data_IF_381812378732
#
_entry.id   IF_381812378732
#
_cell.length_a   1.000
_cell.length_b   1.000
_cell.length_c   1.000
_cell.angle_alpha   90.00
_cell.angle_beta   90.00
_cell.angle_gamma   90.00
#
_symmetry.space_group_name_H-M   'P 1'
#
loop_
_entity.id
_entity.type
_entity.pdbx_description
1 polymer ?
#
# COMPACT_ATOMS: atom_id res chain seq x y z
N UNK A 1 -0.87 28.87 9.79
CA UNK A 1 -1.10 28.00 10.88
C UNK A 1 -2.75 26.88 11.20
N UNK A 2 -3.77 28.55 11.31
CA UNK A 2 -4.72 28.10 12.04
C UNK A 2 -5.57 27.05 10.89
N UNK A 3 -5.67 27.12 9.20
CA UNK A 3 -6.38 26.63 8.44
C UNK A 3 -5.87 24.69 8.24
N UNK A 4 -4.99 25.07 9.00
CA UNK A 4 -4.11 23.32 8.37
C UNK A 4 -5.40 22.78 9.61
N UNK A 5 -4.96 22.90 10.98
CA UNK A 5 -6.47 22.57 11.28
C UNK A 5 -7.25 21.80 11.21
N UNK A 6 -8.38 22.91 10.76
CA UNK A 6 -9.23 22.46 10.77
C UNK A 6 -9.95 22.08 8.83
N UNK A 7 -9.00 21.54 8.48
CA UNK A 7 -9.06 20.80 7.21
C UNK A 7 -8.76 18.87 7.46
N UNK A 8 -8.09 18.96 8.59
CA UNK A 8 -7.74 17.81 9.06
C UNK A 8 -9.54 17.20 10.16
N UNK A 9 -9.50 17.99 10.53
CA UNK A 9 -11.24 17.77 11.16
C UNK A 9 -11.90 17.90 9.89
N UNK A 10 -12.03 18.10 9.31
CA UNK A 10 -13.36 17.61 8.35
C UNK A 10 -13.05 16.67 7.22
N UNK A 11 -11.81 16.49 6.99
CA UNK A 11 -10.97 14.29 6.59
C UNK A 11 -11.54 13.47 7.45
N UNK A 12 -11.47 13.94 8.71
CA UNK A 12 -11.85 13.12 10.00
C UNK A 12 -13.25 12.80 9.98
N UNK A 13 -14.09 13.72 9.33
CA UNK A 13 -15.38 13.51 9.93
C UNK A 13 -15.56 12.22 8.44
N UNK A 14 -15.64 12.23 7.48
CA UNK A 14 -15.99 12.19 5.85
C UNK A 14 -15.45 11.00 6.17
N UNK A 15 -14.43 10.43 6.91
CA UNK A 15 -13.86 8.78 6.93
C UNK A 15 -14.88 8.44 8.07
N UNK A 16 -15.17 8.61 8.63
CA UNK A 16 -15.87 8.00 10.23
C UNK A 16 -17.28 7.67 9.19
N UNK A 17 -17.93 7.81 8.58
CA UNK A 17 -19.09 7.58 7.64
C UNK A 17 -19.13 6.00 7.05
N UNK A 18 -18.02 5.93 6.25
CA UNK A 18 -17.33 4.84 5.49
C UNK A 18 -17.08 3.29 6.00
N UNK A 19 -16.98 3.61 7.53
CA UNK A 19 -16.63 2.56 8.34
C UNK A 19 -17.50 1.05 8.92
N UNK A 20 -19.04 1.46 8.73
CA UNK A 20 -19.83 1.02 9.82
C UNK A 20 -20.26 -0.20 8.82
N UNK A 21 -19.97 -0.38 7.67
CA UNK A 21 -20.34 -1.54 6.96
C UNK A 21 -19.54 -2.69 6.37
N UNK A 22 -18.12 -2.33 6.95
CA UNK A 22 -17.21 -3.36 7.42
C UNK A 22 -16.43 -4.61 8.26
N UNK A 23 -17.48 -4.39 9.63
CA UNK A 23 -16.86 -5.00 10.59
C UNK A 23 -17.73 -6.75 10.93
N UNK A 24 -17.61 -7.51 9.71
CA UNK A 24 -18.89 -7.93 10.51
C UNK A 24 -17.66 -9.64 10.57
N UNK A 25 -16.54 -9.60 10.37
CA UNK A 25 -16.24 -10.57 11.22
C UNK A 25 -14.80 -10.66 12.02
N UNK A 26 -14.62 -8.83 12.74
CA UNK A 26 -13.46 -8.57 13.44
C UNK A 26 -13.43 -9.42 14.99
N UNK A 27 -12.41 -10.11 14.99
CA UNK A 27 -12.02 -10.58 16.46
C UNK A 27 -13.02 -10.27 17.25
N UNK A 28 -14.00 -10.69 17.93
CA UNK A 28 -15.00 -10.07 18.92
C UNK A 28 -13.67 -9.75 20.23
N UNK A 29 -12.82 -10.67 20.54
CA UNK A 29 -11.95 -10.26 22.06
C UNK A 29 -11.67 -8.98 22.23
N UNK A 30 -11.42 -8.06 21.00
CA UNK A 30 -11.16 -6.78 21.03
C UNK A 30 -11.71 -6.11 21.34
N UNK A 31 -13.20 -5.97 21.62
CA UNK A 31 -14.07 -4.99 21.78
C UNK A 31 -14.86 -5.23 23.36
N UNK A 32 -14.56 -6.68 23.70
CA UNK A 32 -14.55 -6.75 25.24
C UNK A 32 -13.32 -6.07 26.23
N UNK A 33 -12.86 -5.59 26.20
CA UNK A 33 -12.14 -4.36 26.87
C UNK A 33 -12.96 -3.18 27.57
N UNK A 34 -12.97 -2.68 28.48
CA UNK A 34 -13.54 -1.65 29.07
C UNK A 34 -13.03 0.01 28.18
N UNK A 35 -12.12 -0.15 27.33
CA UNK A 35 -11.42 0.92 26.45
C UNK A 35 -12.07 1.23 25.04
N UNK A 36 -13.07 0.58 24.63
CA UNK A 36 -13.82 1.04 23.11
C UNK A 36 -13.51 2.31 22.69
N UNK A 37 -13.48 3.06 23.46
CA UNK A 37 -12.94 4.43 22.98
C UNK A 37 -11.59 4.57 22.31
N UNK A 38 -10.98 3.74 23.04
CA UNK A 38 -9.14 3.63 22.38
C UNK A 38 -9.40 2.89 21.37
N UNK A 39 -10.12 2.14 21.17
CA UNK A 39 -10.55 1.07 20.20
C UNK A 39 -10.73 1.96 18.58
N UNK A 40 -11.70 2.61 19.00
CA UNK A 40 -11.59 3.55 18.10
C UNK A 40 -11.30 5.01 17.47
N UNK A 41 -10.37 5.14 18.63
CA UNK A 41 -9.23 6.27 18.51
C UNK A 41 -8.15 5.77 17.51
N UNK A 42 -7.31 4.20 17.70
CA UNK A 42 -6.93 3.48 17.16
C UNK A 42 -7.39 3.21 15.53
N UNK A 43 -8.04 2.69 15.31
CA UNK A 43 -9.14 2.34 14.04
C UNK A 43 -9.09 3.72 12.83
N UNK A 44 -9.77 5.43 13.67
CA UNK A 44 -9.15 6.59 13.13
C UNK A 44 -8.12 7.14 12.51
N UNK A 45 -6.38 6.29 13.60
CA UNK A 45 -5.76 6.78 13.23
C UNK A 45 -4.48 5.82 11.97
N UNK A 46 -5.56 4.50 11.70
CA UNK A 46 -4.74 3.80 10.95
C UNK A 46 -5.91 4.35 10.24
N UNK A 47 -6.97 4.55 9.84
CA UNK A 47 -7.59 4.71 8.58
C UNK A 47 -6.93 6.11 8.18
N UNK A 48 -6.63 7.41 8.65
CA UNK A 48 -5.89 8.76 8.29
C UNK A 48 -4.63 7.95 7.85
N UNK A 49 -3.74 7.30 8.74
CA UNK A 49 -2.37 6.53 7.76
C UNK A 49 -2.70 5.61 6.38
N UNK A 50 -3.84 4.81 6.14
CA UNK A 50 -3.97 4.33 4.81
C UNK A 50 -4.27 5.65 4.17
N UNK A 51 -5.32 6.51 4.36
CA UNK A 51 -5.81 7.80 3.40
C UNK A 51 -4.54 8.30 2.97
N UNK A 52 -3.86 8.86 3.36
CA UNK A 52 -2.11 9.43 3.10
C UNK A 52 -1.10 8.53 2.71
N UNK A 53 -1.21 6.98 2.88
CA UNK A 53 -0.22 6.28 2.30
C UNK A 53 -0.71 5.62 0.75
N UNK A 54 -2.25 5.57 0.25
CA UNK A 54 -2.74 5.78 -1.13
C UNK A 54 -2.76 6.40 -1.60
N UNK A 55 -2.99 8.41 -0.97
CA UNK A 55 -3.12 9.03 -1.61
C UNK A 55 -1.75 9.39 -2.83
N UNK A 56 -0.52 8.98 -2.46
CA UNK A 56 0.40 8.62 -3.10
C UNK A 56 0.87 7.89 -4.21
N UNK A 57 0.20 6.48 -3.80
CA UNK A 57 -0.25 5.44 -4.84
C UNK A 57 -1.27 5.76 -5.84
N UNK A 58 -1.35 6.70 -6.67
CA UNK A 58 -2.42 6.75 -7.96
C UNK A 58 -1.98 5.61 -8.49
N UNK A 59 -3.35 5.54 -9.16
CA UNK A 59 -3.20 4.29 -10.46
C UNK A 59 -2.27 4.61 -11.55
N UNK A 60 -2.00 5.68 -11.86
CA UNK A 60 -0.98 6.45 -13.21
C UNK A 60 0.24 6.22 -12.73
N UNK A 61 0.50 7.18 -11.41
CA UNK A 61 2.30 7.10 -10.81
C UNK A 61 2.34 7.35 -9.53
N UNK A 62 3.63 6.84 -9.08
CA UNK A 62 4.01 7.48 -7.38
C UNK A 62 4.04 8.67 -7.57
N UNK A 63 3.70 9.22 -6.83
CA UNK A 63 4.04 10.42 -6.40
C UNK A 63 5.20 10.57 -4.86
N UNK A 64 6.10 10.71 -5.61
CA UNK A 64 7.84 9.95 -4.62
C UNK A 64 7.72 11.50 -3.63
N UNK A 65 7.56 12.44 -4.56
CA UNK A 65 7.92 14.23 -4.03
C UNK A 65 7.28 14.60 -3.15
N UNK A 66 5.57 14.38 -3.22
CA UNK A 66 4.63 14.62 -2.13
C UNK A 66 4.96 13.39 -1.00
N UNK A 67 5.24 12.13 -1.44
CA UNK A 67 5.58 11.28 -0.41
C UNK A 67 6.66 11.54 0.85
N UNK A 68 7.79 12.37 0.13
CA UNK A 68 8.93 12.60 1.03
C UNK A 68 8.59 13.48 1.64
N UNK A 69 7.55 14.74 1.26
CA UNK A 69 7.07 15.32 2.69
C UNK A 69 6.72 15.36 3.39
N UNK A 70 5.71 13.78 3.19
CA UNK A 70 5.12 13.26 4.43
C UNK A 70 5.47 12.34 5.42
N UNK A 71 6.66 11.54 4.76
CA UNK A 71 7.53 10.34 5.08
C UNK A 71 7.97 10.23 6.80
N UNK A 72 8.81 11.12 6.92
CA UNK A 72 8.56 11.31 8.53
C UNK A 72 7.75 11.58 9.46
N UNK A 73 6.56 12.07 8.86
CA UNK A 73 5.18 12.42 9.73
C UNK A 73 4.58 11.22 10.09
N UNK A 74 4.19 10.15 8.91
CA UNK A 74 3.85 8.91 8.51
C UNK A 74 4.76 8.11 9.63
N UNK A 75 6.02 8.50 9.48
CA UNK A 75 6.88 6.82 10.50
C UNK A 75 6.80 7.44 12.14
N UNK A 76 6.44 8.82 12.49
CA UNK A 76 6.36 8.85 13.49
C UNK A 76 5.12 8.52 14.12
N UNK A 77 4.09 8.55 13.21
CA UNK A 77 2.46 8.23 13.77
C UNK A 77 2.58 6.49 14.01
N UNK A 78 2.98 5.99 12.55
CA UNK A 78 3.31 4.38 13.05
C UNK A 78 3.96 4.12 14.44
N UNK A 79 4.70 4.37 14.93
CA UNK A 79 5.80 4.33 15.73
C UNK A 79 4.91 4.58 17.49
N UNK A 80 4.11 5.87 17.33
CA UNK A 80 3.12 5.67 17.87
C UNK A 80 2.35 4.67 18.09
N UNK A 81 1.54 4.50 17.30
CA UNK A 81 0.59 3.39 17.04
C UNK A 81 0.86 2.33 17.41
N UNK A 82 1.82 1.66 17.24
CA UNK A 82 3.21 0.51 18.03
C UNK A 82 2.95 0.32 18.96
N UNK A 83 3.56 1.92 19.85
CA UNK A 83 3.35 1.83 20.62
C UNK A 83 1.96 1.43 21.52
N UNK A 84 0.93 2.12 21.35
CA UNK A 84 -0.11 2.21 21.63
C UNK A 84 -1.03 0.52 21.87
N UNK A 85 -0.61 0.17 20.23
CA UNK A 85 -1.37 -1.42 20.35
C UNK A 85 -0.52 -2.25 20.67
N UNK A 86 0.37 -1.93 21.20
CA UNK A 86 1.06 -2.88 22.31
C UNK A 86 1.06 -2.92 23.54
N UNK A 87 0.00 -1.72 23.98
CA UNK A 87 0.06 -1.80 25.48
C UNK A 87 -1.92 -2.19 25.60
N UNK A 88 -2.72 -2.67 24.30
CA UNK A 88 -3.72 -3.03 24.23
C UNK A 88 -3.89 -4.23 24.52
N UNK A 89 -4.83 -5.32 25.05
CA UNK A 89 -5.11 -6.51 25.01
C UNK A 89 -5.03 -7.20 23.67
N UNK A 90 -4.66 -8.19 23.36
CA UNK A 90 -4.68 -8.80 22.06
C UNK A 90 -5.38 -8.49 21.02
N UNK A 91 -4.91 -7.84 20.29
CA UNK A 91 -6.35 -7.00 19.16
C UNK A 91 -5.48 -7.23 17.61
N UNK A 92 -5.53 -8.48 17.45
CA UNK A 92 -4.88 -8.86 15.96
C UNK A 92 -5.02 -8.21 14.47
N UNK A 93 -6.47 -7.97 15.09
CA UNK A 93 -6.84 -6.97 13.43
C UNK A 93 -5.67 -5.87 13.55
N UNK A 94 -6.47 -5.11 14.63
CA UNK A 94 -5.14 -3.19 14.42
C UNK A 94 -3.72 -3.81 14.33
N UNK A 95 -3.14 -5.19 15.15
CA UNK A 95 -1.47 -5.39 14.62
C UNK A 95 -1.48 -5.38 13.43
N UNK A 96 -2.76 -6.15 12.58
CA UNK A 96 -2.42 -6.85 11.03
C UNK A 96 -2.30 -5.22 10.29
N UNK A 97 -3.40 -4.58 10.54
CA UNK A 97 -3.80 -3.19 9.74
C UNK A 97 -2.07 -2.00 10.17
N UNK A 98 -1.62 -2.12 11.02
CA UNK A 98 -0.39 -1.38 11.43
C UNK A 98 0.80 -1.82 10.87
N UNK A 99 0.86 -3.23 11.06
CA UNK A 99 1.72 -3.95 9.93
C UNK A 99 1.64 -3.83 8.44
N UNK A 100 0.57 -3.72 8.35
CA UNK A 100 0.27 -3.52 6.91
C UNK A 100 0.95 -2.46 6.20
N UNK A 101 0.41 -0.82 7.00
CA UNK A 101 0.56 -0.07 6.75
C UNK A 101 2.02 0.33 6.83
N UNK A 102 2.83 -0.57 7.79
CA UNK A 102 4.50 -0.07 8.18
C UNK A 102 5.37 -0.97 6.65
N UNK A 103 4.59 -2.07 6.05
CA UNK A 103 5.21 -2.63 5.09
C UNK A 103 4.50 -1.48 4.19
N UNK A 104 3.46 -0.78 3.61
CA UNK A 104 3.44 -0.13 2.55
C UNK A 104 4.27 1.36 2.77
N UNK A 105 4.50 1.74 3.93
CA UNK A 105 5.46 2.84 3.97
C UNK A 105 7.04 2.66 3.59
N UNK A 106 7.61 0.92 3.85
CA UNK A 106 8.71 0.47 3.59
C UNK A 106 8.82 0.55 1.97
N UNK A 107 8.01 0.03 1.08
CA UNK A 107 8.14 -0.05 0.17
C UNK A 107 8.41 1.11 -0.70
N UNK A 108 7.09 1.96 -0.14
CA UNK A 108 7.23 3.81 -0.66
C UNK A 108 8.57 4.39 -0.33
N UNK A 109 9.26 4.33 0.37
CA UNK A 109 10.86 4.71 0.82
C UNK A 109 11.44 3.88 -0.25
N UNK A 110 11.92 2.40 0.15
CA UNK A 110 12.78 2.06 -0.94
C UNK A 110 12.12 2.05 -2.42
N UNK A 111 11.13 2.33 -3.03
CA UNK A 111 10.78 2.94 -4.58
C UNK A 111 11.22 4.56 -4.48
N UNK A 112 11.19 4.66 -3.69
CA UNK A 112 11.28 6.36 -3.48
C UNK A 112 12.92 6.38 -4.11
N UNK A 113 13.84 6.16 -3.10
CA UNK A 113 15.00 5.91 -3.15
C UNK A 113 15.30 5.38 -5.16
N UNK A 114 14.93 4.27 -5.31
CA UNK A 114 14.98 3.77 -6.80
C UNK A 114 14.93 4.80 -7.67
N UNK A 115 13.73 5.30 -7.25
CA UNK A 115 13.14 6.91 -8.43
C UNK A 115 14.52 7.38 -8.33
N UNK A 116 15.32 7.81 -7.61
CA UNK A 116 16.14 8.99 -7.18
C UNK A 116 17.38 8.63 -8.13
N UNK A 117 17.95 6.93 -7.93
CA UNK A 117 18.86 6.19 -8.59
C UNK A 117 18.60 6.48 -10.34
N UNK A 118 17.43 6.03 -10.73
CA UNK A 118 17.02 5.71 -11.88
C UNK A 118 16.32 7.01 -12.24
N UNK A 119 16.65 7.61 -12.72
CA UNK A 119 16.35 9.66 -13.26
C UNK A 119 17.09 9.49 -15.09
N UNK A 120 17.85 8.60 -15.27
CA UNK A 120 18.60 8.71 -16.68
C UNK A 120 17.61 8.24 -17.65
N UNK A 121 17.71 8.75 -19.02
CA UNK A 121 16.87 8.74 -20.24
C UNK A 121 17.40 6.62 -20.87
N UNK A 122 18.45 6.50 -20.27
CA UNK A 122 18.95 4.84 -21.07
C UNK A 122 17.75 4.11 -20.85
N UNK A 123 17.01 2.64 -21.70
CA UNK A 123 16.56 2.35 -21.78
C UNK A 123 16.39 1.31 -20.64
N UNK A 124 17.46 0.82 -19.94
CA UNK A 124 17.33 0.05 -18.15
C UNK A 124 16.80 0.49 -17.38
N UNK A 125 17.54 2.28 -17.08
CA UNK A 125 16.57 3.54 -16.40
C UNK A 125 15.18 3.32 -16.39
N UNK A 126 14.58 3.24 -17.62
CA UNK A 126 12.90 3.42 -18.06
C UNK A 126 12.39 2.62 -17.45
N UNK A 127 12.74 1.32 -17.77
CA UNK A 127 12.60 -0.06 -17.67
C UNK A 127 11.95 -0.34 -15.85
N UNK A 128 13.53 -0.14 -15.18
CA UNK A 128 13.64 0.27 -13.72
C UNK A 128 12.55 1.12 -13.44
N UNK A 129 12.53 2.10 -13.91
CA UNK A 129 11.88 3.13 -12.91
C UNK A 129 10.42 2.40 -13.14
N UNK A 130 10.22 1.75 -14.15
CA UNK A 130 8.48 1.22 -14.54
C UNK A 130 8.05 -0.25 -13.44
N UNK A 131 9.14 -0.54 -13.47
CA UNK A 131 8.83 -2.18 -12.16
C UNK A 131 9.05 -1.52 -11.20
N UNK A 132 9.68 -0.52 -10.34
CA UNK A 132 9.62 0.53 -9.48
C UNK A 132 7.92 0.88 -9.16
N UNK A 133 7.54 1.49 -9.90
CA UNK A 133 6.04 2.31 -10.08
C UNK A 133 5.09 1.45 -10.11
N UNK A 134 5.44 0.25 -10.30
CA UNK A 134 4.36 -0.62 -10.57
C UNK A 134 3.97 -1.57 -9.32
N UNK A 135 5.36 -2.11 -8.58
CA UNK A 135 5.20 -2.26 -7.29
C UNK A 135 4.91 -1.66 -5.91
N UNK A 136 4.41 0.02 -6.18
CA UNK A 136 4.27 0.80 -5.56
C UNK A 136 2.46 0.85 -6.07
N UNK A 137 2.49 0.75 -6.96
CA UNK A 137 0.79 0.94 -7.46
C UNK A 137 -0.02 -0.33 -7.08
N UNK A 138 0.61 -1.57 -6.57
CA UNK A 138 0.31 -3.23 -6.69
C UNK A 138 -0.58 -2.75 -4.93
N UNK A 139 0.60 -1.67 -4.03
CA UNK A 139 -0.31 -1.57 -2.75
C UNK A 139 -1.87 -0.66 -2.71
N UNK A 140 -1.79 -0.28 -3.99
CA UNK A 140 -3.21 -0.02 -4.03
C UNK A 140 -4.25 -0.50 -4.37
N UNK A 141 -4.58 -1.62 -4.45
CA UNK A 141 -5.05 -2.69 -4.60
C UNK A 141 -5.71 -3.51 -3.67
N UNK A 142 -4.93 -2.96 -2.39
CA UNK A 142 -5.04 -3.51 -1.22
C UNK A 142 -6.01 -3.09 -0.40
N UNK A 143 -6.72 -3.58 0.29
CA UNK A 143 -7.98 -2.51 1.48
C UNK A 143 -7.20 -2.50 2.37
N UNK A 144 -7.87 -1.36 3.18
CA UNK A 144 -7.34 -1.64 4.86
C UNK A 144 -6.95 -2.13 5.66
N UNK A 145 -6.94 -3.55 5.19
CA UNK A 145 -6.56 -4.89 5.73
C UNK A 145 -5.22 -5.72 5.13
N UNK A 146 -4.59 -4.94 4.47
CA UNK A 146 -3.76 -5.89 3.11
C UNK A 146 -4.14 -6.96 2.81
N UNK A 147 -5.43 -7.12 2.45
CA UNK A 147 -5.85 -8.21 1.32
C UNK A 147 -6.43 -7.63 0.23
N UNK A 148 -6.23 -7.97 -0.93
CA UNK A 148 -7.08 -8.16 -2.17
C UNK A 148 -8.33 -7.14 -1.97
N UNK A 149 -8.70 -6.10 -2.80
CA UNK A 149 -9.61 -5.49 -2.52
C UNK A 149 -10.48 -5.83 -3.55
N UNK A 150 -11.48 -6.46 -3.73
CA UNK A 150 -11.74 -6.98 -4.95
C UNK A 150 -13.33 -6.32 -5.29
N UNK A 151 -13.75 -6.14 -4.41
CA UNK A 151 -15.01 -4.73 -4.32
C UNK A 151 -14.54 -3.48 -4.60
N UNK A 152 -13.39 -3.35 -5.26
CA UNK A 152 -13.08 -1.80 -5.83
C UNK A 152 -13.64 -2.05 -7.13
N UNK A 153 -13.94 -1.18 -8.04
CA UNK A 153 -14.36 -0.82 -9.02
C UNK A 153 -12.97 -0.96 -9.87
N UNK A 154 -12.90 -1.51 -11.35
CA UNK A 154 -12.05 -1.86 -11.85
C UNK A 154 -10.88 -2.73 -11.28
N UNK A 155 -10.79 -3.65 -10.25
CA UNK A 155 -10.26 -4.46 -9.67
C UNK A 155 -9.67 -5.55 -10.34
N UNK A 156 -10.28 -5.96 -11.21
CA UNK A 156 -10.08 -7.15 -12.47
C UNK A 156 -9.58 -6.52 -13.21
N UNK A 157 -9.87 -5.59 -14.15
CA UNK A 157 -9.50 -4.74 -15.22
C UNK A 157 -7.46 -4.47 -14.78
N UNK A 158 -7.32 -3.63 -13.78
CA UNK A 158 -6.49 -3.13 -13.13
C UNK A 158 -5.15 -4.25 -13.11
N UNK A 159 -5.23 -5.37 -12.65
CA UNK A 159 -4.82 -6.68 -12.39
C UNK A 159 -4.55 -7.28 -13.85
N UNK A 160 -5.61 -7.68 -14.55
CA UNK A 160 -5.33 -8.00 -15.93
C UNK A 160 -4.20 -6.86 -16.45
N UNK A 161 -4.27 -5.76 -16.47
CA UNK A 161 -3.63 -4.96 -17.18
C UNK A 161 -1.61 -4.54 -16.57
N UNK A 162 -1.96 -4.93 -15.54
CA UNK A 162 -0.73 -4.84 -14.87
C UNK A 162 -0.08 -6.81 -14.72
N UNK A 163 -0.60 -7.65 -15.08
CA UNK A 163 0.13 -8.81 -15.62
C UNK A 163 0.61 -9.04 -16.78
N UNK A 164 -0.28 -8.04 -17.56
CA UNK A 164 0.19 -7.84 -19.18
C UNK A 164 1.95 -6.99 -19.02
N UNK A 165 1.40 -5.88 -18.67
CA UNK A 165 2.15 -4.90 -18.70
C UNK A 165 3.81 -5.36 -18.27
N UNK A 166 3.61 -6.03 -17.03
CA UNK A 166 5.00 -6.72 -16.32
C UNK A 166 5.46 -7.92 -17.40
N UNK A 167 4.57 -8.87 -17.83
CA UNK A 167 5.56 -9.96 -18.82
C UNK A 167 5.91 -8.85 -20.00
N UNK A 168 5.16 -7.56 -20.51
CA UNK A 168 6.13 -7.00 -21.61
C UNK A 168 6.74 -6.24 -21.28
N UNK A 169 6.89 -5.81 -20.11
CA UNK A 169 7.69 -5.01 -19.58
C UNK A 169 9.50 -5.96 -19.47
N UNK A 170 9.21 -7.19 -18.75
CA UNK A 170 10.32 -8.18 -18.63
C UNK A 170 10.93 -8.87 -20.16
N UNK A 171 10.15 -8.68 -21.39
CA UNK A 171 10.57 -8.95 -22.81
C UNK A 171 11.09 -7.89 -23.26
N UNK A 172 11.11 -6.41 -22.77
CA UNK A 172 11.67 -5.38 -23.28
C UNK A 172 13.31 -5.02 -22.76
N UNK A 173 13.22 -6.19 -21.29
CA UNK A 173 14.73 -5.77 -20.71
C UNK A 173 15.49 -7.01 -21.36
N UNK A 174 14.61 -7.93 -20.95
CA UNK A 174 15.37 -9.19 -21.79
C UNK A 174 16.04 -8.97 -23.10
N UNK A 175 15.69 -8.12 -24.19
CA UNK A 175 15.93 -7.28 -25.45
C UNK A 175 17.58 -6.25 -25.57
N UNK A 176 17.42 -5.92 -23.86
CA UNK A 176 18.64 -4.87 -23.43
C UNK A 176 20.37 -5.61 -23.68
N UNK A 177 21.18 -4.76 -24.60
CA UNK A 177 22.29 -5.56 -24.26
C UNK A 177 23.19 -4.82 -23.86
N UNK A 178 24.10 -5.30 -23.04
CA UNK A 178 25.04 -4.77 -22.41
C UNK A 178 24.85 -4.08 -20.62
N UNK A 179 23.36 -4.78 -20.54
CA UNK A 179 22.84 -4.03 -18.93
C UNK A 179 23.56 -4.48 -17.99
N UNK A 180 24.21 -3.36 -17.01
CA UNK A 180 24.70 -3.85 -16.14
C UNK A 180 24.33 -5.07 -14.93
N UNK A 181 25.36 -5.19 -14.26
CA UNK A 181 24.58 -7.22 -13.58
C UNK A 181 24.30 -6.23 -12.30
N UNK A 182 24.32 -5.45 -11.74
CA UNK A 182 23.79 -5.06 -10.58
C UNK A 182 22.28 -4.85 -10.88
N UNK A 183 21.97 -3.90 -12.19
CA UNK A 183 20.60 -3.42 -12.91
C UNK A 183 19.94 -4.57 -12.69
N UNK A 184 20.58 -5.63 -13.53
CA UNK A 184 19.81 -7.17 -13.57
C UNK A 184 19.25 -7.84 -12.53
N UNK A 185 20.00 -8.17 -11.32
CA UNK A 185 19.01 -8.40 -10.42
C UNK A 185 18.37 -7.79 -9.70
N UNK A 186 18.82 -6.45 -9.88
CA UNK A 186 17.26 -5.68 -9.03
C UNK A 186 16.33 -5.41 -9.51
N UNK A 187 16.53 -5.77 -11.13
CA UNK A 187 15.24 -5.74 -12.10
C UNK A 187 14.46 -7.42 -11.65
N UNK A 188 14.94 -8.43 -11.89
CA UNK A 188 14.45 -9.85 -11.54
C UNK A 188 14.42 -9.81 -10.03
N UNK A 189 14.95 -9.05 -8.83
CA UNK A 189 14.10 -8.83 -7.48
C UNK A 189 12.45 -7.76 -7.78
N UNK A 190 12.97 -7.39 -8.00
CA UNK A 190 11.27 -6.13 -8.35
C UNK A 190 10.35 -6.76 -8.86
N UNK A 191 10.64 -7.46 -9.84
CA UNK A 191 10.07 -8.46 -11.30
C UNK A 191 9.08 -9.41 -10.01
N UNK A 192 9.84 -10.30 -9.92
CA UNK A 192 9.53 -11.53 -8.87
C UNK A 192 8.75 -11.01 -7.72
N UNK A 193 8.93 -9.76 -6.85
CA UNK A 193 8.34 -9.52 -6.18
C UNK A 193 6.34 -8.81 -6.46
N UNK A 194 6.13 -8.10 -7.94
CA UNK A 194 5.33 -7.78 -8.68
C UNK A 194 4.89 -9.12 -9.28
N UNK A 195 5.17 -10.37 -9.57
CA UNK A 195 4.81 -11.50 -10.25
C UNK A 195 3.61 -12.20 -8.96
N UNK A 196 4.73 -12.42 -7.53
CA UNK A 196 3.94 -13.01 -6.69
C UNK A 196 2.91 -12.37 -6.27
N UNK A 197 2.76 -10.90 -6.02
CA UNK A 197 1.93 -10.32 -5.55
C UNK A 197 0.63 -10.23 -6.59
N UNK A 198 0.81 -9.98 -7.97
CA UNK A 198 -0.02 -10.53 -8.67
C UNK A 198 -0.77 -11.81 -8.90
N UNK A 199 -0.24 -12.64 -8.59
CA UNK A 199 -0.58 -14.53 -8.16
C UNK A 199 -1.95 -14.15 -7.32
N UNK A 200 -1.16 -13.55 -6.17
CA UNK A 200 -2.21 -13.36 -5.32
C UNK A 200 -3.53 -12.87 -5.44
N UNK A 201 -3.56 -11.94 -5.90
CA UNK A 201 -4.40 -11.07 -6.84
C UNK A 201 -5.58 -11.74 -7.48
N UNK A 202 -5.10 -12.26 -8.89
CA UNK A 202 -5.21 -13.47 -9.64
C UNK A 202 -5.91 -14.72 -9.17
N UNK A 203 -5.49 -14.99 -8.10
CA UNK A 203 -6.33 -15.86 -7.47
C UNK A 203 -7.58 -15.66 -6.55
N UNK A 204 -7.69 -14.35 -6.68
CA UNK A 204 -8.88 -13.73 -5.79
C UNK A 204 -10.56 -13.14 -7.09
N UNK A 205 -9.29 -13.41 -7.85
CA UNK A 205 -10.47 -13.49 -8.86
C UNK A 205 -11.33 -14.30 -9.62
N UNK A 206 -10.65 -15.84 -9.00
CA UNK A 206 -11.25 -16.51 -9.52
C UNK A 206 -11.99 -17.43 -8.59
N UNK A 207 -12.02 -17.43 -7.48
CA UNK A 207 -12.64 -17.81 -6.13
C UNK A 207 -14.46 -17.36 -6.64
N UNK A 208 -15.39 -17.53 -6.56
CA UNK A 208 -16.91 -17.40 -6.72
C UNK A 208 -17.34 -16.18 -5.19
N UNK A 209 -17.67 -15.02 -5.63
CA UNK A 209 -17.57 -14.44 -4.75
C UNK A 209 -18.66 -14.62 -3.80
N UNK A 210 -20.01 -16.03 -3.95
CA UNK A 210 -21.01 -16.48 -2.63
C UNK A 210 -19.97 -17.71 -1.91
N UNK A 211 -18.86 -17.98 -1.61
CA UNK A 211 -18.35 -18.96 -0.94
C UNK A 211 -18.17 -18.63 0.52
N UNK A 212 -18.16 -17.50 0.84
CA UNK A 212 -17.71 -16.58 1.93
C UNK A 212 -18.42 -15.83 2.75
#
# INVERSE_FOLDING_TARGET
MKHTTQFIIFVFALIASSLAGQIATADSSCYLTEDKHLVKEVEVRLNWLFYFLKKHTNASRFDKDGFRVLETALSLEINSLDTVIGQMPLCKHLSHRLSFASHMLQVMRDSAEYLEKYTGNESDARVMRYVIELNVQLLALRNAYGMPDTQREGYSEDVSAHVRNLHAVRELFEQLQNVDFTVSIMFYTLFDRALETLKVYAWHLRLPAGSM
#
